data_IF_433688797709
#
_entry.id   IF_433688797709
#
_cell.length_a   1.000
_cell.length_b   1.000
_cell.length_c   1.000
_cell.angle_alpha   90.00
_cell.angle_beta   90.00
_cell.angle_gamma   90.00
#
_symmetry.space_group_name_H-M   'P 1'
#
loop_
_entity.id
_entity.type
_entity.pdbx_description
1 polymer ?
#
# COMPACT_ATOMS: atom_id res chain seq x y z
N UNK A 1 29.88 -17.15 19.12
CA UNK A 1 29.40 -15.90 19.01
C UNK A 1 28.71 -15.55 18.42
N UNK A 2 26.95 -14.89 18.61
CA UNK A 2 26.11 -14.97 17.58
C UNK A 2 26.71 -13.25 16.79
N UNK A 3 25.48 -12.80 15.86
CA UNK A 3 25.87 -11.74 15.05
C UNK A 3 25.28 -10.65 15.36
N UNK A 4 26.13 -9.49 15.73
CA UNK A 4 26.01 -8.25 16.39
C UNK A 4 25.76 -7.15 15.68
N UNK A 5 25.08 -6.16 16.11
CA UNK A 5 24.81 -5.23 15.53
C UNK A 5 26.68 -3.97 15.03
N UNK A 6 27.35 -4.60 15.80
CA UNK A 6 28.54 -4.09 15.85
C UNK A 6 29.26 -4.88 14.76
N UNK A 7 28.91 -6.27 13.98
CA UNK A 7 28.88 -6.75 13.04
C UNK A 7 28.28 -6.37 11.80
N UNK A 8 27.61 -5.60 11.91
CA UNK A 8 26.55 -5.68 10.52
C UNK A 8 27.17 -4.35 10.55
N UNK A 9 27.65 -3.38 11.92
CA UNK A 9 28.46 -1.87 10.72
C UNK A 9 29.66 -1.73 10.75
N UNK A 10 30.20 -3.18 10.88
CA UNK A 10 31.65 -3.09 10.66
C UNK A 10 31.45 -3.98 9.15
N UNK A 11 30.55 -4.55 8.75
CA UNK A 11 30.63 -4.95 7.42
C UNK A 11 30.63 -4.18 5.87
N UNK A 12 31.44 -4.14 5.49
CA UNK A 12 31.86 -3.78 4.15
C UNK A 12 30.70 -3.40 3.52
N UNK A 13 29.77 -4.02 3.36
CA UNK A 13 28.86 -4.07 2.41
C UNK A 13 27.53 -3.03 2.14
N UNK A 14 27.71 -1.89 3.48
CA UNK A 14 26.88 -0.70 3.53
C UNK A 14 27.65 0.29 4.20
N UNK A 15 28.10 1.06 3.50
CA UNK A 15 28.99 2.27 3.73
C UNK A 15 28.09 3.23 3.39
N UNK A 16 26.77 3.18 3.99
CA UNK A 16 25.86 4.19 4.01
C UNK A 16 25.14 4.21 5.02
N UNK A 17 25.32 3.16 6.23
CA UNK A 17 25.09 3.06 7.27
C UNK A 17 25.67 4.04 8.24
N UNK A 18 25.17 4.68 9.07
CA UNK A 18 25.83 5.89 10.14
C UNK A 18 24.99 5.54 11.67
N UNK A 19 25.65 5.04 12.66
CA UNK A 19 25.35 5.18 13.93
C UNK A 19 25.27 6.41 14.52
N UNK A 20 24.10 6.93 14.64
CA UNK A 20 23.71 7.90 14.99
C UNK A 20 23.52 8.44 17.06
N UNK A 21 23.34 7.21 16.94
CA UNK A 21 23.16 6.93 18.91
C UNK A 21 24.62 6.62 19.42
N UNK A 22 24.81 6.73 20.24
CA UNK A 22 26.06 6.32 21.69
C UNK A 22 26.64 4.64 21.05
N UNK A 23 27.81 4.26 21.24
CA UNK A 23 28.19 3.26 20.96
C UNK A 23 28.28 1.85 21.96
N UNK A 24 27.38 2.20 22.82
CA UNK A 24 27.59 1.83 24.19
C UNK A 24 26.71 -0.03 23.57
N UNK A 25 25.70 0.09 23.01
CA UNK A 25 24.41 -0.72 22.81
C UNK A 25 24.69 -1.64 21.85
N UNK A 26 25.80 -1.37 20.92
CA UNK A 26 26.63 -1.55 19.13
C UNK A 26 26.56 -3.29 19.79
N UNK A 27 26.98 -3.89 20.74
CA UNK A 27 27.31 -5.36 21.34
C UNK A 27 26.17 -6.09 21.42
N UNK A 28 25.04 -5.96 21.08
CA UNK A 28 23.84 -6.38 21.08
C UNK A 28 23.35 -8.03 20.08
N UNK A 29 23.25 -8.93 20.60
CA UNK A 29 22.97 -9.66 19.36
C UNK A 29 21.74 -9.76 18.16
N UNK A 30 21.84 -9.39 17.04
CA UNK A 30 20.82 -9.43 16.35
C UNK A 30 20.34 -11.50 16.53
N UNK A 31 18.89 -11.23 16.85
CA UNK A 31 18.57 -12.65 16.53
C UNK A 31 17.59 -12.78 15.51
N UNK A 32 16.50 -11.61 14.74
CA UNK A 32 16.07 -11.53 13.75
C UNK A 32 16.22 -10.50 13.05
N UNK A 33 15.09 -9.88 12.23
CA UNK A 33 15.23 -8.27 11.52
C UNK A 33 13.64 -8.31 11.42
N UNK A 34 13.07 -7.48 11.68
CA UNK A 34 12.01 -7.00 11.21
C UNK A 34 11.61 -5.67 10.59
N UNK A 35 10.30 -5.20 9.39
CA UNK A 35 10.32 -3.91 9.05
C UNK A 35 9.01 -3.65 10.77
N UNK A 36 8.98 -2.51 10.49
CA UNK A 36 8.30 -1.65 11.37
C UNK A 36 7.01 -0.83 10.28
N UNK A 37 5.57 -1.41 10.30
CA UNK A 37 4.81 -1.14 9.46
C UNK A 37 3.44 -0.64 10.28
N UNK A 38 3.37 -0.92 11.61
CA UNK A 38 2.40 -0.75 12.03
C UNK A 38 2.78 -0.03 13.78
N UNK A 39 1.94 0.63 14.87
CA UNK A 39 2.36 1.46 16.07
C UNK A 39 3.03 0.26 16.98
N UNK A 40 2.00 -0.68 16.88
CA UNK A 40 2.18 -1.70 17.98
C UNK A 40 2.53 -3.05 17.52
N UNK A 41 4.02 -2.82 16.99
CA UNK A 41 4.68 -4.01 16.67
C UNK A 41 5.31 -4.80 18.00
N UNK A 42 5.47 -4.32 18.76
CA UNK A 42 5.97 -5.18 20.25
C UNK A 42 5.54 -6.57 20.45
N UNK A 43 3.87 -6.69 19.71
CA UNK A 43 2.97 -7.64 20.36
C UNK A 43 3.51 -8.67 19.32
N UNK A 44 4.29 -8.78 18.17
CA UNK A 44 4.72 -9.55 17.48
C UNK A 44 6.47 -10.10 17.68
N UNK A 45 6.67 -9.32 18.40
CA UNK A 45 8.42 -9.68 18.51
C UNK A 45 8.52 -10.71 19.53
N UNK A 46 9.24 -11.78 19.34
CA UNK A 46 10.09 -12.95 19.91
C UNK A 46 11.00 -12.27 20.86
N UNK A 47 12.13 -11.12 20.26
CA UNK A 47 13.12 -10.78 21.20
C UNK A 47 14.43 -10.60 20.31
N UNK A 48 15.14 -9.57 20.65
CA UNK A 48 16.44 -9.47 19.74
C UNK A 48 16.60 -9.39 18.52
N UNK A 49 15.39 -8.58 17.69
CA UNK A 49 15.08 -8.30 16.44
C UNK A 49 15.90 -6.70 16.15
N UNK A 50 16.24 -6.72 15.49
CA UNK A 50 16.60 -5.15 14.58
C UNK A 50 15.69 -4.69 13.81
N UNK A 51 15.00 -3.73 14.38
CA UNK A 51 13.62 -2.85 13.75
C UNK A 51 14.05 -2.07 12.84
N UNK A 52 13.68 -2.34 11.43
CA UNK A 52 13.94 -1.19 10.57
C UNK A 52 12.61 -0.78 10.33
N UNK A 53 12.46 1.34 10.12
CA UNK A 53 11.49 2.09 9.95
C UNK A 53 11.69 2.82 8.94
N UNK A 54 11.11 3.67 8.73
CA UNK A 54 10.94 4.92 8.12
C UNK A 54 10.10 6.16 8.90
N UNK A 55 9.54 5.64 9.92
CA UNK A 55 9.07 6.35 10.90
C UNK A 55 7.46 6.52 10.86
N UNK A 56 7.04 6.08 9.36
CA UNK A 56 5.16 6.29 8.83
C UNK A 56 4.50 5.43 9.73
N UNK A 57 5.43 4.54 9.97
CA UNK A 57 4.00 3.71 10.99
C UNK A 57 3.56 4.75 11.97
N UNK A 58 4.15 5.74 12.54
CA UNK A 58 4.05 6.25 13.40
C UNK A 58 3.40 7.74 13.13
N UNK A 59 3.27 8.09 12.05
CA UNK A 59 2.75 9.46 11.73
C UNK A 59 1.41 10.08 12.06
N UNK A 60 0.43 8.69 12.81
CA UNK A 60 -0.36 9.28 13.41
C UNK A 60 -0.48 8.88 15.04
N UNK A 61 0.62 8.75 15.59
CA UNK A 61 0.74 8.44 17.12
C UNK A 61 1.18 9.80 17.60
N UNK A 62 0.53 9.72 18.96
CA UNK A 62 0.83 10.97 19.94
C UNK A 62 2.14 10.44 20.52
N UNK A 63 2.60 11.63 20.85
CA UNK A 63 4.35 11.43 22.02
C UNK A 63 4.07 10.44 22.69
N UNK A 64 3.47 10.64 23.42
CA UNK A 64 2.93 9.53 25.15
C UNK A 64 2.79 8.26 24.56
N UNK A 65 2.34 7.62 23.54
CA UNK A 65 1.95 6.47 23.13
C UNK A 65 3.52 5.90 22.23
N UNK A 66 3.93 6.68 21.45
CA UNK A 66 4.61 6.27 21.24
C UNK A 66 6.21 6.19 22.33
N UNK A 67 6.12 6.90 23.01
CA UNK A 67 7.06 6.28 24.51
C UNK A 67 6.99 5.49 25.23
N UNK A 68 5.41 5.10 24.98
CA UNK A 68 5.12 3.38 25.52
C UNK A 68 5.14 3.10 24.64
N UNK A 69 5.40 2.72 23.28
CA UNK A 69 5.60 1.39 22.48
C UNK A 69 7.09 0.96 22.73
N UNK A 70 7.94 2.54 22.65
CA UNK A 70 9.77 1.74 22.89
C UNK A 70 9.89 1.45 24.21
N UNK A 71 8.98 1.62 25.35
CA UNK A 71 9.53 1.05 26.66
C UNK A 71 9.15 -0.44 26.12
N UNK A 72 7.58 -0.79 25.57
CA UNK A 72 7.15 -1.82 25.43
C UNK A 72 8.28 -3.07 24.16
N UNK A 73 8.70 -2.25 23.53
CA UNK A 73 9.97 -2.55 22.66
C UNK A 73 11.41 -3.22 23.45
N UNK A 74 12.05 -2.11 24.40
CA UNK A 74 12.99 -2.24 25.16
C UNK A 74 12.76 -3.25 26.17
N UNK A 75 11.66 -3.82 26.36
CA UNK A 75 11.05 -4.82 27.25
C UNK A 75 11.36 -6.25 26.90
N UNK A 76 11.42 -6.09 25.28
CA UNK A 76 11.27 -7.19 24.27
C UNK A 76 12.95 -7.59 23.67
N UNK A 77 13.80 -6.37 24.53
CA UNK A 77 15.15 -6.23 24.26
C UNK A 77 15.58 -6.49 23.15
N UNK A 78 15.13 -5.85 22.06
CA UNK A 78 15.49 -5.47 20.85
C UNK A 78 17.16 -5.34 20.56
N UNK A 79 17.55 -5.83 19.49
CA UNK A 79 18.67 -5.20 19.30
C UNK A 79 19.06 -3.76 18.90
N UNK A 80 18.30 -2.97 18.44
CA UNK A 80 18.20 -2.35 17.99
C UNK A 80 17.60 -1.20 16.72
N UNK A 81 17.30 -0.19 16.24
CA UNK A 81 16.82 0.41 15.25
C UNK A 81 17.85 0.95 14.01
N UNK A 82 17.15 0.34 12.70
CA UNK A 82 17.68 1.14 11.52
C UNK A 82 16.42 1.80 10.89
N UNK A 83 16.73 3.34 10.83
CA UNK A 83 15.94 4.37 10.48
C UNK A 83 16.56 4.87 9.26
N UNK A 84 15.44 4.95 7.89
CA UNK A 84 15.59 5.49 7.03
C UNK A 84 15.43 7.02 7.37
N UNK A 85 16.36 7.73 6.52
CA UNK A 85 16.59 9.41 6.18
C UNK A 85 15.04 9.56 5.22
N UNK A 86 14.26 10.39 5.74
CA UNK A 86 13.31 10.34 4.96
C UNK A 86 12.55 11.39 5.19
N UNK A 87 12.06 12.39 4.44
CA UNK A 87 11.24 13.77 4.44
C UNK A 87 10.61 13.59 5.97
N UNK A 88 10.95 14.20 7.09
CA UNK A 88 10.11 13.96 7.95
C UNK A 88 9.01 15.42 8.50
N UNK A 89 8.07 14.99 8.78
CA UNK A 89 7.15 16.15 9.20
C UNK A 89 7.61 17.13 10.85
N UNK A 90 7.38 18.15 10.58
CA UNK A 90 7.58 18.57 12.39
C UNK A 90 7.20 17.25 13.35
N UNK A 91 6.10 16.82 13.70
CA UNK A 91 5.55 15.75 14.17
C UNK A 91 6.55 14.50 13.97
N UNK A 92 7.04 14.29 12.83
CA UNK A 92 8.02 13.05 12.91
C UNK A 92 9.26 13.30 13.34
N UNK A 93 9.99 14.45 13.13
CA UNK A 93 11.24 15.17 13.87
C UNK A 93 11.01 15.00 15.59
N UNK A 94 9.66 15.64 16.10
CA UNK A 94 9.88 15.01 17.70
C UNK A 94 9.47 13.74 17.93
N UNK A 95 8.88 13.25 17.51
CA UNK A 95 8.93 11.44 17.65
C UNK A 95 10.51 10.93 17.24
N UNK A 96 11.02 11.33 16.16
CA UNK A 96 12.32 10.81 16.39
C UNK A 96 13.49 11.27 17.64
N UNK A 97 13.50 12.83 18.15
CA UNK A 97 13.86 13.20 19.22
C UNK A 97 13.71 12.23 20.31
N UNK A 98 12.25 12.23 20.68
CA UNK A 98 11.98 10.87 21.64
C UNK A 98 12.42 10.23 21.65
N UNK A 99 12.94 9.05 19.87
CA UNK A 99 13.47 8.20 19.89
C UNK A 99 15.23 7.99 20.42
N UNK A 100 15.86 8.94 20.19
CA UNK A 100 17.01 9.51 20.60
C UNK A 100 17.40 9.65 21.93
N UNK A 101 16.28 10.48 22.83
CA UNK A 101 16.64 10.71 24.03
C UNK A 101 16.38 9.04 24.38
N UNK A 102 15.70 8.36 23.84
CA UNK A 102 14.99 7.25 24.49
C UNK A 102 16.23 6.24 24.32
N UNK A 103 16.89 6.40 23.08
CA UNK A 103 18.18 5.48 23.04
C UNK A 103 19.24 5.58 23.59
N UNK A 104 19.68 6.64 24.20
CA UNK A 104 20.47 7.25 25.45
C UNK A 104 20.02 6.83 26.45
N UNK A 105 19.21 6.75 27.23
CA UNK A 105 18.97 6.24 28.37
C UNK A 105 18.86 5.06 28.50
N UNK A 106 18.60 4.17 27.06
CA UNK A 106 18.39 2.59 27.01
C UNK A 106 19.71 1.92 26.92
N UNK A 107 20.28 2.57 25.87
CA UNK A 107 21.49 2.08 25.14
C UNK A 107 21.26 1.11 23.91
N UNK A 108 20.35 1.82 23.50
CA UNK A 108 19.51 0.90 22.55
C UNK A 108 20.47 1.66 21.41
N UNK A 109 20.69 1.11 20.15
CA UNK A 109 21.70 1.38 18.98
C UNK A 109 20.68 2.03 17.76
N UNK A 110 20.91 3.11 17.25
CA UNK A 110 20.10 3.79 16.47
C UNK A 110 21.03 4.08 15.32
N UNK A 111 20.54 3.38 13.89
CA UNK A 111 21.39 3.44 13.21
C UNK A 111 20.38 4.09 11.70
N UNK A 112 21.21 5.13 11.38
CA UNK A 112 20.47 6.16 10.06
C UNK A 112 21.11 5.40 8.23
N UNK A 113 20.32 5.38 7.84
CA UNK A 113 20.34 5.12 6.58
C UNK A 113 20.02 6.03 5.55
N UNK A 114 20.71 6.29 4.10
CA UNK A 114 20.00 7.31 3.36
C UNK A 114 18.81 6.98 2.80
N UNK A 115 18.20 7.84 1.55
CA UNK A 115 17.40 7.36 0.91
C UNK A 115 17.33 6.06 -0.33
N UNK A 116 18.72 6.20 -0.86
CA UNK A 116 19.07 5.07 -1.88
C UNK A 116 18.88 3.84 -1.02
N UNK A 117 19.67 3.72 0.16
CA UNK A 117 19.75 2.48 0.57
C UNK A 117 18.55 1.74 1.32
N UNK A 118 18.38 0.58 0.87
CA UNK A 118 17.11 -0.14 0.83
C UNK A 118 16.66 -1.25 1.79
N UNK A 119 15.79 -1.89 2.29
CA UNK A 119 15.68 -2.84 3.48
C UNK A 119 16.26 -3.74 3.25
N UNK A 120 15.58 -3.80 2.06
CA UNK A 120 15.85 -5.45 1.41
C UNK A 120 17.63 -6.12 1.93
N UNK A 121 18.73 -5.27 0.92
CA UNK A 121 19.33 -5.41 0.88
C UNK A 121 20.12 -5.42 2.57
N UNK A 122 19.77 -4.97 3.38
CA UNK A 122 20.20 -5.24 4.69
C UNK A 122 19.62 -6.28 5.54
N UNK A 123 18.29 -6.78 5.20
CA UNK A 123 17.60 -8.07 5.62
C UNK A 123 18.22 -9.24 5.12
N UNK A 124 18.37 -9.46 3.76
CA UNK A 124 18.98 -10.34 3.25
C UNK A 124 20.71 -10.82 3.80
N UNK A 125 20.94 -9.46 3.75
CA UNK A 125 22.44 -9.77 4.35
C UNK A 125 22.55 -10.41 6.10
N UNK A 126 21.75 -9.24 6.88
CA UNK A 126 21.32 -10.06 8.34
C UNK A 126 20.60 -11.98 8.09
N UNK A 127 20.05 -12.19 7.07
CA UNK A 127 19.35 -13.28 7.25
C UNK A 127 20.24 -14.68 6.88
N UNK A 128 21.26 -14.15 5.87
CA UNK A 128 22.39 -14.66 5.76
C UNK A 128 23.23 -14.78 6.47
N UNK A 129 23.85 -13.94 7.64
CA UNK A 129 24.60 -14.27 8.75
C UNK A 129 24.01 -15.00 9.78
N UNK A 130 22.49 -15.00 9.91
CA UNK A 130 21.99 -15.71 11.06
C UNK A 130 21.54 -17.52 10.31
N UNK A 131 21.53 -18.04 9.41
CA UNK A 131 20.86 -18.67 9.07
C UNK A 131 21.37 -19.31 7.77
N UNK A 132 21.63 -20.61 7.29
CA UNK A 132 21.52 -21.13 6.10
C UNK A 132 20.43 -20.43 5.00
N UNK A 133 20.43 -20.55 3.53
CA UNK A 133 19.94 -19.46 2.42
C UNK A 133 18.35 -20.46 2.40
N UNK A 134 18.60 -22.00 2.96
CA UNK A 134 16.82 -22.36 2.81
C UNK A 134 15.89 -22.09 3.84
N UNK A 135 16.46 -21.91 4.83
CA UNK A 135 15.88 -21.23 6.30
C UNK A 135 15.57 -19.31 6.29
N UNK A 136 16.68 -18.98 5.40
CA UNK A 136 16.51 -17.25 5.30
C UNK A 136 15.44 -17.41 4.39
N UNK A 137 15.20 -17.97 2.94
CA UNK A 137 14.17 -17.94 2.45
C UNK A 137 13.03 -17.92 3.16
N UNK A 138 13.06 -18.75 4.17
CA UNK A 138 11.60 -19.42 5.01
C UNK A 138 10.97 -18.17 5.97
N UNK A 139 12.19 -17.64 6.73
CA UNK A 139 12.40 -16.32 7.22
C UNK A 139 11.26 -15.43 6.65
N UNK A 140 12.07 -15.13 5.74
CA UNK A 140 11.76 -13.58 4.37
C UNK A 140 10.28 -13.92 4.30
N UNK A 141 10.17 -14.92 3.77
CA UNK A 141 8.32 -15.12 3.53
C UNK A 141 7.71 -15.24 4.32
N UNK A 142 8.28 -15.96 5.99
CA UNK A 142 7.28 -15.78 7.18
C UNK A 142 7.26 -14.17 7.51
N UNK A 143 8.11 -13.26 7.29
CA UNK A 143 8.21 -12.27 7.79
C UNK A 143 7.48 -10.92 6.65
N UNK A 144 7.37 -11.27 5.66
CA UNK A 144 7.05 -10.34 4.55
C UNK A 144 5.16 -10.42 4.47
N UNK A 145 5.00 -11.82 5.28
CA UNK A 145 3.47 -12.58 5.40
C UNK A 145 2.94 -12.00 6.72
N UNK A 146 3.51 -11.85 7.95
CA UNK A 146 3.07 -10.92 9.00
C UNK A 146 3.35 -9.48 8.56
N UNK A 147 4.09 -8.67 8.10
CA UNK A 147 4.04 -7.52 7.86
C UNK A 147 2.88 -7.01 7.35
N UNK A 148 2.23 -8.05 5.93
CA UNK A 148 1.31 -7.59 5.04
C UNK A 148 -0.28 -8.29 5.87
N UNK A 149 -0.44 -9.19 6.78
CA UNK A 149 -1.12 -9.13 7.48
C UNK A 149 -1.47 -7.96 8.68
N UNK A 150 -0.42 -7.67 8.75
CA UNK A 150 -0.49 -6.68 10.26
C UNK A 150 -1.20 -5.30 9.19
N UNK A 151 -0.96 -5.16 8.29
CA UNK A 151 -1.38 -4.45 7.52
C UNK A 151 -2.91 -4.45 7.14
N UNK A 152 -3.56 -5.59 6.94
CA UNK A 152 -4.65 -5.69 6.51
C UNK A 152 -5.57 -5.77 7.96
N UNK A 153 -4.69 -6.17 8.60
CA UNK A 153 -5.49 -6.31 10.44
C UNK A 153 -6.11 -5.18 10.88
N UNK A 154 -4.64 -3.71 10.87
CA UNK A 154 -4.68 -2.69 11.45
C UNK A 154 -5.51 -1.98 10.85
N UNK A 155 -5.09 -1.80 9.48
CA UNK A 155 -5.56 -0.31 8.61
C UNK A 155 -6.75 -0.54 8.51
N UNK A 156 -7.98 0.02 8.75
CA UNK A 156 -9.37 0.41 8.51
C UNK A 156 -9.67 0.58 7.29
N UNK A 157 -9.19 1.63 6.75
CA UNK A 157 -9.44 2.42 5.89
C UNK A 157 -8.74 1.49 4.37
N UNK A 158 -9.28 0.53 3.33
CA UNK A 158 -9.18 -0.03 2.09
C UNK A 158 -8.37 0.62 1.58
N UNK A 159 -8.00 2.25 0.99
CA UNK A 159 -7.51 2.78 0.23
C UNK A 159 -5.70 3.28 0.65
N UNK A 160 -6.09 3.40 2.31
CA UNK A 160 -4.69 3.58 3.25
C UNK A 160 -4.11 1.73 3.25
N UNK A 161 -4.90 1.18 3.28
CA UNK A 161 -4.50 -0.21 3.53
C UNK A 161 -3.56 -0.47 2.10
N UNK A 162 -3.98 -0.24 1.05
CA UNK A 162 -3.53 -0.45 -0.03
C UNK A 162 -2.34 0.52 -0.82
N UNK A 163 -2.19 1.75 -0.38
CA UNK A 163 -1.11 2.33 -0.33
C UNK A 163 -0.09 2.22 0.45
N UNK A 164 0.10 2.02 1.87
CA UNK A 164 0.89 1.38 2.91
C UNK A 164 1.25 0.30 2.45
N UNK A 165 0.46 -0.91 1.72
CA UNK A 165 1.17 -1.89 0.68
C UNK A 165 2.14 -1.75 -0.23
N UNK A 166 1.93 -0.88 -1.13
CA UNK A 166 2.70 0.26 -1.74
C UNK A 166 3.79 0.43 -1.56
N UNK A 167 3.55 1.42 -0.42
CA UNK A 167 4.86 1.81 -0.01
C UNK A 167 5.60 0.51 0.42
N UNK A 168 5.70 -0.33 1.12
CA UNK A 168 6.09 -1.65 1.81
C UNK A 168 7.05 -1.98 0.92
N UNK A 169 5.87 -2.24 -0.24
CA UNK A 169 6.74 -3.09 -1.77
C UNK A 169 7.86 -2.67 -2.28
N UNK A 170 7.41 -1.13 -2.35
CA UNK A 170 8.78 -0.19 -2.50
C UNK A 170 9.80 -0.11 -1.82
N UNK A 171 9.89 -0.03 -0.90
CA UNK A 171 10.98 -0.03 -0.09
C UNK A 171 11.96 -1.38 0.63
N UNK A 172 11.27 -2.76 -0.04
CA UNK A 172 11.57 -3.59 0.13
C UNK A 172 12.16 -4.07 -0.85
N UNK A 173 11.70 -4.29 -2.03
CA UNK A 173 12.45 -4.40 -3.47
C UNK A 173 13.04 -3.20 -3.92
N UNK A 174 13.27 -2.21 -3.46
CA UNK A 174 14.16 -1.03 -3.90
C UNK A 174 13.31 -0.33 -5.58
N UNK A 175 12.53 -0.93 -5.78
CA UNK A 175 11.87 -0.73 -7.33
C UNK A 175 10.38 0.04 -6.86
N UNK A 176 10.19 1.08 -8.57
CA UNK A 176 9.31 1.41 -8.60
C UNK A 176 7.58 0.39 -8.34
N UNK A 177 6.87 0.11 -7.87
CA UNK A 177 5.77 -0.44 -8.24
C UNK A 177 4.35 0.71 -8.56
N UNK A 178 3.67 0.00 -9.14
CA UNK A 178 2.15 0.58 -9.53
C UNK A 178 1.72 -0.50 -10.42
N UNK A 179 -0.40 -0.07 -10.13
CA UNK A 179 -1.03 -0.92 -10.34
C UNK A 179 -2.14 0.06 -11.59
N UNK A 180 -2.23 -0.33 -12.52
CA UNK A 180 -2.78 0.00 -13.47
C UNK A 180 -4.36 -0.28 -13.59
N UNK A 181 -5.29 0.43 -14.44
CA UNK A 181 -6.21 -0.44 -15.21
C UNK A 181 -6.06 -1.11 -16.01
N UNK A 182 -7.25 -1.50 -17.32
CA UNK A 182 -6.62 -2.25 -18.82
C UNK A 182 -6.61 -1.12 -19.83
N UNK A 183 -7.09 -0.25 -19.61
CA UNK A 183 -6.72 1.27 -20.01
C UNK A 183 -5.34 1.71 -20.06
N UNK A 184 -4.51 1.53 -19.16
CA UNK A 184 -3.26 2.25 -18.86
C UNK A 184 -3.53 3.22 -17.35
N UNK A 185 -4.77 3.58 -17.52
CA UNK A 185 -4.96 4.64 -16.10
C UNK A 185 -4.20 4.26 -14.86
N UNK A 186 -3.23 4.96 -13.91
CA UNK A 186 -2.80 4.77 -12.88
C UNK A 186 -3.69 4.81 -11.56
N UNK A 187 -4.12 3.62 -11.09
CA UNK A 187 -5.21 3.81 -9.78
C UNK A 187 -3.86 4.10 -8.16
N UNK A 188 -2.59 3.17 -8.32
CA UNK A 188 -1.76 3.24 -7.33
C UNK A 188 -0.46 3.11 -8.07
N UNK A 189 0.47 4.45 -7.44
CA UNK A 189 2.26 4.27 -7.63
C UNK A 189 2.97 4.59 -6.42
N UNK A 190 3.73 3.53 -6.05
CA UNK A 190 4.95 4.22 -5.15
C UNK A 190 5.71 5.29 -5.47
N UNK A 191 5.70 5.70 -6.90
CA UNK A 191 6.50 7.04 -7.75
C UNK A 191 5.54 8.18 -7.77
N UNK A 192 5.50 9.24 -7.12
CA UNK A 192 4.63 10.57 -7.74
C UNK A 192 4.93 10.57 -9.44
N UNK A 193 5.41 9.90 -10.10
CA UNK A 193 5.60 10.40 -11.45
C UNK A 193 4.67 9.40 -12.16
N UNK A 194 3.23 9.31 -12.31
CA UNK A 194 2.36 8.88 -12.67
C UNK A 194 3.22 8.24 -14.40
N UNK A 195 3.48 7.22 -14.38
CA UNK A 195 3.91 7.26 -16.30
C UNK A 195 2.92 6.24 -16.71
N UNK A 196 2.43 6.67 -17.96
CA UNK A 196 1.55 6.07 -18.95
C UNK A 196 1.99 4.23 -19.39
N UNK A 197 0.94 3.60 -18.06
CA UNK A 197 1.53 2.21 -18.55
C UNK A 197 0.89 1.81 -19.93
N UNK A 198 1.35 0.90 -20.53
CA UNK A 198 1.01 0.29 -21.67
C UNK A 198 1.84 -1.13 -21.84
N UNK A 199 1.16 -1.94 -22.91
CA UNK A 199 1.31 -3.54 -22.78
C UNK A 199 1.88 -3.51 -24.37
N UNK A 200 3.25 -3.69 -24.08
CA UNK A 200 4.01 -3.56 -25.70
C UNK A 200 3.73 -5.27 -26.01
N UNK A 201 4.23 -4.58 -26.86
CA UNK A 201 4.00 -6.15 -28.47
C UNK A 201 4.47 -7.29 -28.12
N UNK A 202 5.68 -6.97 -27.83
CA UNK A 202 6.70 -8.11 -27.39
C UNK A 202 6.92 -8.22 -25.97
N UNK A 203 6.27 -9.14 -25.52
CA UNK A 203 5.98 -9.29 -23.85
C UNK A 203 6.63 -11.06 -24.35
N UNK A 204 7.36 -11.15 -22.96
CA UNK A 204 7.84 -12.95 -23.05
C UNK A 204 6.92 -13.25 -21.60
N UNK A 205 6.69 -14.42 -21.80
CA UNK A 205 6.37 -14.92 -20.23
C UNK A 205 7.53 -15.20 -19.71
N UNK A 206 7.80 -15.03 -18.30
CA UNK A 206 8.68 -14.96 -17.23
C UNK A 206 8.14 -15.90 -15.76
N UNK A 207 9.08 -16.74 -15.28
CA UNK A 207 8.77 -17.70 -14.33
C UNK A 207 9.79 -17.97 -13.49
N UNK A 208 9.89 -17.52 -12.39
CA UNK A 208 10.88 -17.30 -11.38
C UNK A 208 11.59 -19.00 -11.40
N UNK A 209 12.67 -19.15 -11.40
CA UNK A 209 13.53 -20.22 -10.50
C UNK A 209 13.25 -20.99 -9.22
N UNK A 210 12.08 -20.00 -8.12
CA UNK A 210 11.80 -21.01 -7.21
C UNK A 210 10.36 -21.50 -7.54
N UNK A 211 9.81 -22.40 -6.60
CA UNK A 211 8.37 -22.63 -6.98
C UNK A 211 7.89 -21.56 -6.94
N UNK A 212 7.22 -20.76 -7.56
CA UNK A 212 6.17 -19.74 -7.21
C UNK A 212 5.30 -20.08 -8.07
N UNK A 213 3.68 -19.88 -7.51
CA UNK A 213 2.63 -19.85 -7.99
C UNK A 213 2.16 -18.85 -9.12
N UNK A 214 2.60 -18.04 -9.87
CA UNK A 214 2.71 -16.81 -10.43
C UNK A 214 3.58 -16.72 -11.63
N UNK A 215 3.11 -16.35 -12.72
CA UNK A 215 3.42 -16.32 -13.80
C UNK A 215 3.45 -15.12 -14.20
N UNK A 216 4.81 -13.83 -14.70
CA UNK A 216 4.85 -12.45 -14.61
C UNK A 216 4.63 -12.33 -16.33
N UNK A 217 4.53 -11.24 -17.05
CA UNK A 217 4.94 -11.10 -18.09
C UNK A 217 5.87 -10.17 -17.93
N UNK A 218 7.05 -10.07 -19.12
CA UNK A 218 7.85 -9.58 -18.80
C UNK A 218 8.10 -8.31 -20.02
N UNK A 219 8.45 -7.08 -19.86
CA UNK A 219 8.28 -6.09 -21.43
C UNK A 219 9.88 -5.58 -21.00
N UNK A 220 10.37 -4.80 -22.19
CA UNK A 220 11.28 -3.79 -21.92
C UNK A 220 10.50 -2.88 -22.68
N UNK A 221 10.45 -1.74 -21.42
CA UNK A 221 9.92 -0.39 -22.07
C UNK A 221 10.92 0.38 -23.33
N UNK A 222 10.20 0.86 -23.63
CA UNK A 222 10.61 1.84 -24.94
C UNK A 222 11.58 2.77 -24.56
N UNK A 223 12.38 3.35 -24.87
CA UNK A 223 13.12 4.24 -24.91
C UNK A 223 13.94 4.47 -22.59
N UNK A 224 13.82 3.30 -22.39
CA UNK A 224 14.28 2.62 -20.89
C UNK A 224 14.86 1.76 -21.19
N UNK A 225 16.07 1.26 -19.84
CA UNK A 225 16.82 0.11 -19.86
C UNK A 225 16.13 -0.70 -18.47
N UNK A 226 15.16 -0.50 -17.93
CA UNK A 226 14.68 -1.38 -17.66
C UNK A 226 13.59 -2.23 -18.07
N UNK A 227 13.79 -3.45 -16.97
CA UNK A 227 12.50 -4.48 -17.11
C UNK A 227 10.82 -4.27 -16.35
N UNK A 228 10.13 -4.24 -16.69
CA UNK A 228 9.12 -4.36 -15.83
C UNK A 228 8.36 -5.79 -16.04
N UNK A 229 8.08 -6.37 -15.07
CA UNK A 229 7.32 -7.30 -14.72
C UNK A 229 6.03 -6.88 -13.99
N UNK A 230 5.09 -7.70 -14.85
CA UNK A 230 3.61 -7.32 -15.01
C UNK A 230 2.89 -8.49 -14.48
N UNK A 231 1.60 -8.58 -13.32
CA UNK A 231 1.28 -9.50 -13.25
C UNK A 231 -0.59 -8.73 -13.32
N UNK A 232 -0.96 -9.45 -14.30
CA UNK A 232 -2.44 -9.64 -14.46
C UNK A 232 -3.39 -9.94 -13.09
N UNK A 233 -4.19 -8.81 -12.54
CA UNK A 233 -5.13 -9.19 -11.84
C UNK A 233 -6.93 -9.38 -12.38
N UNK A 234 -6.96 -10.04 -11.71
CA UNK A 234 -8.65 -10.65 -12.04
C UNK A 234 -9.44 -10.24 -10.91
N UNK A 235 -10.15 -8.92 -10.75
CA UNK A 235 -11.17 -8.63 -9.42
C UNK A 235 -12.48 -8.93 -9.83
N UNK A 236 -13.08 -9.75 -9.11
CA UNK A 236 -14.48 -10.20 -9.52
C UNK A 236 -14.84 -10.36 -11.16
N UNK A 237 -13.71 -11.23 -11.52
CA UNK A 237 -13.99 -11.56 -13.30
C UNK A 237 -14.33 -10.76 -14.33
N UNK A 238 -14.03 -9.52 -13.70
CA UNK A 238 -14.79 -8.19 -14.26
C UNK A 238 -13.33 -6.85 -14.88
N UNK A 239 -12.80 -7.12 -13.49
CA UNK A 239 -11.78 -5.48 -13.42
C UNK A 239 -10.36 -6.37 -13.70
N UNK A 240 -10.25 -6.24 -14.76
CA UNK A 240 -8.74 -6.53 -15.43
C UNK A 240 -7.65 -5.40 -14.52
N UNK A 241 -6.50 -5.43 -13.87
CA UNK A 241 -5.78 -4.54 -13.90
C UNK A 241 -4.63 -5.16 -13.36
N UNK A 242 -3.64 -4.21 -13.85
CA UNK A 242 -2.41 -4.62 -14.26
C UNK A 242 -0.85 -4.05 -12.75
N UNK A 243 -0.86 -5.13 -11.66
CA UNK A 243 0.14 -5.15 -10.94
C UNK A 243 1.59 -4.86 -12.03
N UNK A 244 2.62 -3.88 -11.54
CA UNK A 244 3.65 -3.74 -12.26
C UNK A 244 5.02 -3.25 -11.44
N UNK A 245 6.33 -4.53 -11.72
CA UNK A 245 7.56 -3.73 -10.68
C UNK A 245 8.09 -3.41 -11.87
N UNK A 246 8.82 -2.26 -11.81
CA UNK A 246 9.66 -1.65 -12.87
C UNK A 246 11.55 -1.71 -12.22
N UNK A 247 12.28 -2.56 -12.94
CA UNK A 247 13.58 -3.05 -12.51
C UNK A 247 14.18 -1.96 -12.71
N UNK A 248 13.97 -0.59 -12.11
CA UNK A 248 15.05 0.49 -12.56
C UNK A 248 16.00 0.84 -11.60
N UNK A 249 16.03 0.23 -10.59
CA UNK A 249 17.21 0.59 -8.95
C UNK A 249 18.10 -0.47 -9.17
N UNK A 250 17.26 -1.69 -8.61
CA UNK A 250 17.78 -3.49 -8.34
C UNK A 250 17.47 -4.26 -9.22
N UNK A 251 17.90 -5.08 -9.91
CA UNK A 251 17.90 -6.30 -9.95
C UNK A 251 16.80 -7.01 -9.31
N UNK A 252 15.51 -7.33 -10.05
CA UNK A 252 14.92 -8.62 -9.13
C UNK A 252 15.37 -9.72 -8.84
N UNK A 253 15.82 -10.38 -7.98
CA UNK A 253 15.92 -11.53 -7.37
C UNK A 253 15.02 -12.89 -6.86
N UNK A 254 15.85 -14.09 -7.02
CA UNK A 254 14.64 -15.12 -6.14
C UNK A 254 13.79 -15.00 -5.20
N UNK A 255 14.24 -14.23 -4.21
CA UNK A 255 13.78 -13.56 -3.40
C UNK A 255 12.50 -12.61 -3.39
N UNK A 256 12.61 -12.05 -4.31
CA UNK A 256 11.86 -10.94 -4.28
C UNK A 256 10.13 -11.54 -4.84
N UNK A 257 10.47 -12.09 -5.49
CA UNK A 257 9.42 -13.42 -6.40
C UNK A 257 8.51 -14.23 -5.66
N UNK A 258 9.39 -14.37 -4.45
CA UNK A 258 8.47 -15.19 -2.81
C UNK A 258 7.93 -13.71 -1.80
N UNK A 259 8.27 -12.34 -1.90
CA UNK A 259 7.06 -11.50 -1.42
C UNK A 259 6.34 -10.90 -2.52
N UNK A 260 6.54 -11.14 -3.46
CA UNK A 260 6.24 -10.90 -4.36
C UNK A 260 4.37 -11.41 -5.20
N UNK A 261 4.65 -12.99 -4.23
CA UNK A 261 3.46 -13.84 -4.38
C UNK A 261 2.94 -13.32 -3.17
N UNK A 262 3.66 -13.44 -1.88
CA UNK A 262 2.56 -12.93 -0.73
C UNK A 262 1.98 -11.55 -1.14
N UNK A 263 2.78 -10.19 -1.84
CA UNK A 263 2.78 -9.01 -1.83
C UNK A 263 0.89 -9.04 -2.67
N UNK A 264 0.79 -10.02 -3.95
CA UNK A 264 -0.19 -10.12 -4.82
C UNK A 264 -1.35 -10.33 -4.34
N UNK A 265 -0.83 -11.95 -3.33
CA UNK A 265 -2.22 -12.24 -2.49
C UNK A 265 -3.08 -11.26 -1.70
N UNK A 266 -2.40 -10.55 -1.12
CA UNK A 266 -2.53 -9.38 0.07
C UNK A 266 -3.25 -8.07 -0.97
N UNK A 267 -2.58 -7.88 -2.16
CA UNK A 267 -3.22 -6.86 -2.59
C UNK A 267 -4.21 -7.20 -3.27
N UNK A 268 -4.88 -8.50 -3.94
CA UNK A 268 -6.05 -8.67 -4.26
C UNK A 268 -6.78 -8.57 -3.34
N UNK A 269 -6.97 -9.11 -1.92
CA UNK A 269 -7.91 -9.05 -0.97
C UNK A 269 -7.99 -7.55 -0.60
N UNK A 270 -7.30 -6.64 -0.28
CA UNK A 270 -7.34 -5.18 -0.31
C UNK A 270 -8.09 -4.68 -1.12
N UNK A 271 -8.10 -4.88 -2.51
CA UNK A 271 -8.53 -4.50 -3.78
C UNK A 271 -9.88 -5.10 -3.82
N UNK A 272 -10.01 -6.73 -3.58
CA UNK A 272 -11.61 -6.54 -3.55
C UNK A 272 -12.26 -5.71 -2.11
N UNK A 273 -11.80 -6.17 -0.87
CA UNK A 273 -12.67 -4.69 0.01
C UNK A 273 -12.67 -3.68 -0.16
N UNK A 274 -11.63 -2.85 -1.00
CA UNK A 274 -11.95 -1.45 -1.64
C UNK A 274 -13.10 -1.32 -2.70
N UNK A 275 -13.12 -2.34 -3.73
CA UNK A 275 -14.33 -2.51 -4.36
C UNK A 275 -16.05 -2.28 -3.76
N UNK A 276 -15.48 -3.33 -3.03
CA UNK A 276 -16.72 -3.61 -1.59
C UNK A 276 -17.17 -2.47 -1.16
N UNK A 277 -16.11 -1.42 -0.74
CA UNK A 277 -16.81 -0.41 0.15
C UNK A 277 -17.54 0.56 -0.61
N UNK A 278 -16.61 0.68 -1.65
CA UNK A 278 -17.22 1.48 -3.08
C UNK A 278 -18.83 1.19 -3.70
N UNK A 279 -18.63 0.26 -4.02
CA UNK A 279 -20.27 -0.49 -3.82
C UNK A 279 -20.99 -0.46 -2.97
N UNK A 280 -20.98 -0.50 -1.73
CA UNK A 280 -22.01 -0.07 -0.59
C UNK A 280 -21.95 1.38 -0.38
N UNK A 281 -21.22 2.35 -0.91
CA UNK A 281 -21.44 3.61 -0.43
C UNK A 281 -22.39 3.92 -1.72
N UNK A 282 -21.76 3.25 -2.91
CA UNK A 282 -22.63 3.52 -4.16
C UNK A 282 -23.97 3.77 -3.99
N UNK A 283 -24.40 2.25 -3.27
CA UNK A 283 -25.51 1.61 -3.26
C UNK A 283 -26.75 2.65 -1.64
N UNK A 284 -25.74 2.62 -0.79
CA UNK A 284 -26.26 3.45 -0.07
C UNK A 284 -27.03 5.31 -0.12
N UNK A 285 -26.34 5.69 -1.03
CA UNK A 285 -26.55 7.28 -1.54
C UNK A 285 -27.23 6.83 -2.88
N UNK A 286 -28.03 5.80 -3.74
CA UNK A 286 -28.78 5.54 -5.12
C UNK A 286 -30.40 5.42 -3.54
N UNK A 287 -29.99 4.61 -2.36
CA UNK A 287 -31.20 4.32 -1.94
C UNK A 287 -31.67 5.64 -0.77
N UNK A 288 -30.79 6.25 -0.82
CA UNK A 288 -31.23 7.62 0.10
C UNK A 288 -31.64 8.77 -1.10
N UNK A 289 -31.15 8.56 -2.26
CA UNK A 289 -31.33 9.72 -3.55
C UNK A 289 -32.87 8.99 -3.84
N UNK A 290 -33.07 7.50 -4.10
CA UNK A 290 -34.67 7.16 -3.73
C UNK A 290 -35.51 7.56 -3.07
N UNK A 291 -35.00 7.58 -1.79
CA UNK A 291 -36.00 7.71 -0.65
C UNK A 291 -35.95 9.54 -1.02
N UNK A 292 -35.11 10.16 -1.27
CA UNK A 292 -35.23 11.58 -1.38
C UNK A 292 -36.53 11.81 -2.10
N UNK A 293 -36.28 11.35 -3.00
CA UNK A 293 -37.27 11.63 -4.29
C UNK A 293 -38.16 11.33 -4.59
N UNK A 294 -38.92 9.96 -3.18
CA UNK A 294 -40.48 9.42 -2.77
C UNK A 294 -40.63 10.36 -1.43
N UNK A 295 -40.17 11.27 -1.21
CA UNK A 295 -40.20 12.22 0.49
C UNK A 295 -40.39 11.01 1.66
N UNK A 296 -39.85 10.30 1.80
CA UNK A 296 -39.94 8.97 2.56
C UNK A 296 -38.48 9.20 3.46
N UNK A 297 -38.37 10.42 3.79
CA UNK A 297 -37.36 10.87 4.30
C UNK A 297 -37.61 11.48 5.61
N UNK A 298 -37.45 12.20 6.72
CA UNK A 298 -37.61 13.15 7.39
C UNK A 298 -37.05 14.47 7.30
N UNK A 299 -37.48 15.49 8.15
CA UNK A 299 -36.76 17.00 7.42
C UNK A 299 -35.23 16.85 7.83
N UNK A 300 -35.25 16.31 8.88
CA UNK A 300 -33.74 16.27 9.28
C UNK A 300 -32.56 15.35 8.26
N UNK A 301 -33.30 14.09 7.84
CA UNK A 301 -32.42 13.48 7.37
C UNK A 301 -32.42 13.66 5.90
N UNK A 302 -33.50 14.53 5.31
CA UNK A 302 -33.65 15.40 4.16
C UNK A 302 -32.26 16.22 3.96
N UNK A 303 -32.01 17.14 5.14
CA UNK A 303 -30.68 18.04 5.27
C UNK A 303 -29.37 17.43 4.92
N UNK A 304 -29.53 16.47 6.04
CA UNK A 304 -28.33 15.75 5.66
C UNK A 304 -27.75 14.97 4.54
N UNK A 305 -28.57 14.37 3.96
CA UNK A 305 -28.59 13.83 2.36
C UNK A 305 -28.64 14.78 1.27
N UNK A 306 -29.30 15.92 1.69
CA UNK A 306 -28.90 17.08 0.87
C UNK A 306 -27.42 17.55 0.69
N UNK A 307 -26.78 17.88 2.01
CA UNK A 307 -25.47 17.67 2.12
C UNK A 307 -25.01 16.83 1.67
N UNK A 308 -24.93 15.55 1.69
CA UNK A 308 -24.25 14.93 1.05
C UNK A 308 -24.07 14.16 -0.20
N UNK A 309 -25.12 15.02 -0.65
CA UNK A 309 -25.68 15.00 -2.28
C UNK A 309 -25.01 15.95 -2.41
N UNK A 310 -24.15 17.66 -1.87
CA UNK A 310 -24.27 18.49 -2.77
C UNK A 310 -25.56 19.55 -2.88
N UNK A 311 -26.58 19.17 -2.91
CA UNK A 311 -27.52 19.83 -2.81
C UNK A 311 -27.63 21.17 -2.30
N UNK A 312 -28.63 22.38 -2.68
CA UNK A 312 -28.31 23.35 -1.67
C UNK A 312 -29.53 24.14 -1.66
N UNK A 313 -29.95 24.67 -0.46
CA UNK A 313 -31.65 25.15 -0.37
C UNK A 313 -32.05 26.47 -1.41
N UNK A 314 -30.98 26.92 -1.62
CA UNK A 314 -31.16 27.91 -2.34
C UNK A 314 -31.39 28.02 -4.10
N UNK A 315 -30.92 26.50 -4.07
CA UNK A 315 -30.66 26.34 -6.02
C UNK A 315 -32.33 25.42 -6.38
N UNK A 316 -32.18 25.45 -7.33
CA UNK A 316 -33.62 25.17 -8.17
C UNK A 316 -33.24 23.72 -8.83
N UNK A 317 -33.23 22.35 -8.30
CA UNK A 317 -32.82 20.93 -9.02
C UNK A 317 -34.18 20.78 -10.05
N UNK A 318 -33.66 20.21 -11.25
CA UNK A 318 -34.61 19.34 -11.94
C UNK A 318 -34.16 17.80 -11.83
N UNK A 319 -35.43 17.16 -12.04
CA UNK A 319 -35.06 15.74 -12.24
C UNK A 319 -35.19 14.88 -13.35
N UNK A 320 -34.86 14.74 -14.08
CA UNK A 320 -34.73 14.01 -15.54
C UNK A 320 -34.51 12.30 -15.39
N UNK A 321 -35.76 12.08 -16.00
CA UNK A 321 -36.03 10.76 -15.99
C UNK A 321 -35.36 9.87 -17.26
N UNK A 322 -34.30 9.04 -17.79
CA UNK A 322 -34.23 8.51 -19.13
C UNK A 322 -34.83 7.22 -19.09
N UNK A 323 -35.69 6.66 -19.84
CA UNK A 323 -36.26 5.23 -20.02
C UNK A 323 -35.50 4.50 -21.39
N UNK A 324 -34.81 3.23 -21.52
CA UNK A 324 -34.26 2.62 -22.10
C UNK A 324 -35.27 1.68 -22.49
N UNK A 325 -35.93 1.58 -23.50
CA UNK A 325 -37.05 1.00 -24.55
C UNK A 325 -36.48 -0.85 -24.74
N UNK A 326 -35.46 -0.59 -25.04
CA UNK A 326 -35.00 -1.94 -25.71
C UNK A 326 -35.09 -3.37 -25.07
N UNK A 327 -35.25 -3.58 -23.70
CA UNK A 327 -35.29 -4.29 -23.11
C UNK A 327 -36.98 -4.82 -22.58
N UNK A 328 -37.12 -5.91 -23.87
CA UNK A 328 -38.62 -6.14 -23.42
C UNK A 328 -38.77 -7.28 -22.69
N UNK A 329 -37.83 -8.49 -22.73
CA UNK A 329 -37.51 -9.76 -21.58
C UNK A 329 -36.95 -9.81 -20.25
N UNK A 330 -36.96 -9.20 -19.43
CA UNK A 330 -36.33 -9.05 -18.10
C UNK A 330 -36.50 -9.63 -17.09
N UNK A 331 -36.64 -10.48 -16.25
CA UNK A 331 -36.49 -11.04 -15.44
C UNK A 331 -35.33 -11.18 -13.98
N UNK A 332 -34.15 -10.82 -15.21
CA UNK A 332 -32.96 -10.56 -14.52
C UNK A 332 -32.15 -9.83 -15.15
N UNK A 333 -31.52 -8.33 -14.69
CA UNK A 333 -30.23 -7.67 -15.33
C UNK A 333 -29.30 -8.31 -15.01
N UNK A 334 -28.44 -9.18 -16.39
CA UNK A 334 -27.40 -8.90 -16.61
C UNK A 334 -26.14 -8.26 -16.06
N UNK A 335 -24.80 -8.83 -16.02
CA UNK A 335 -24.15 -7.61 -15.79
C UNK A 335 -23.59 -6.97 -16.99
N UNK A 336 -23.46 -7.33 -18.29
CA UNK A 336 -23.48 -7.04 -19.47
C UNK A 336 -24.17 -5.43 -19.43
N UNK A 337 -25.48 -5.98 -19.18
CA UNK A 337 -26.40 -4.82 -19.16
C UNK A 337 -26.62 -3.79 -18.36
N UNK A 338 -25.47 -3.85 -17.52
CA UNK A 338 -25.52 -3.20 -16.06
C UNK A 338 -24.41 -2.15 -16.49
N UNK A 339 -23.12 -2.79 -17.30
CA UNK A 339 -22.33 -2.33 -17.98
C UNK A 339 -22.44 -1.13 -19.20
N UNK A 340 -23.74 -1.53 -20.14
CA UNK A 340 -24.34 -0.88 -21.07
C UNK A 340 -24.73 0.42 -20.45
N UNK A 341 -25.70 0.16 -19.46
CA UNK A 341 -26.57 1.63 -18.94
C UNK A 341 -25.29 2.79 -17.90
N UNK A 342 -24.22 2.17 -17.54
CA UNK A 342 -22.66 2.64 -17.32
C UNK A 342 -22.30 3.29 -18.40
N UNK A 343 -22.13 2.87 -19.52
CA UNK A 343 -21.68 3.88 -20.07
C UNK A 343 -22.83 4.32 -21.24
N UNK A 344 -23.97 4.31 -21.21
CA UNK A 344 -25.26 5.28 -21.63
C UNK A 344 -25.28 6.23 -20.62
N UNK A 345 -25.26 6.14 -19.63
CA UNK A 345 -25.31 7.32 -18.84
C UNK A 345 -23.94 8.30 -18.67
N UNK A 346 -22.76 7.66 -18.72
CA UNK A 346 -21.50 8.50 -18.62
C UNK A 346 -21.30 8.95 -20.02
N UNK A 347 -22.58 9.01 -21.43
CA UNK A 347 -22.26 9.31 -22.61
C UNK A 347 -23.37 9.80 -22.54
N UNK A 348 -24.40 10.25 -21.77
CA UNK A 348 -25.42 11.20 -21.66
C UNK A 348 -25.18 12.59 -20.88
N UNK A 349 -24.27 12.65 -19.81
CA UNK A 349 -23.34 13.19 -19.19
C UNK A 349 -22.59 14.01 -19.84
N UNK A 350 -21.94 13.89 -21.34
CA UNK A 350 -21.22 14.07 -22.14
C UNK A 350 -22.13 15.31 -22.82
N UNK A 351 -23.01 14.80 -23.19
CA UNK A 351 -24.23 15.82 -23.72
C UNK A 351 -24.82 16.38 -23.43
N UNK A 352 -25.15 16.42 -21.77
CA UNK A 352 -25.62 17.45 -21.10
C UNK A 352 -25.24 18.82 -21.42
N UNK A 353 -25.87 20.13 -21.84
CA UNK A 353 -24.70 21.09 -21.58
C UNK A 353 -24.19 22.16 -20.46
N UNK A 354 -23.09 22.13 -20.73
CA UNK A 354 -22.57 22.36 -19.06
C UNK A 354 -22.82 23.75 -19.25
N UNK A 355 -23.87 24.28 -19.02
CA UNK A 355 -23.80 25.64 -18.27
C UNK A 355 -22.02 25.80 -17.44
N UNK A 356 -22.03 27.60 -17.48
CA UNK A 356 -20.37 27.87 -16.64
C UNK A 356 -20.60 27.52 -15.42
N UNK A 357 -20.22 26.56 -15.13
CA UNK A 357 -19.07 26.76 -13.75
C UNK A 357 -20.41 26.66 -12.55
N UNK A 358 -21.49 26.54 -12.59
CA UNK A 358 -22.67 27.21 -10.86
C UNK A 358 -23.66 25.48 -10.59
N UNK A 359 -23.75 24.76 -11.48
CA UNK A 359 -24.64 24.00 -11.71
C UNK A 359 -24.16 22.48 -11.83
N UNK A 360 -23.21 21.33 -10.87
CA UNK A 360 -23.17 19.80 -11.20
C UNK A 360 -24.77 19.07 -11.29
N UNK A 361 -24.84 18.49 -12.37
CA UNK A 361 -25.86 17.85 -12.56
C UNK A 361 -25.46 16.77 -12.28
N UNK A 362 -26.27 16.02 -11.47
CA UNK A 362 -26.36 14.84 -11.24
C UNK A 362 -27.45 13.60 -11.84
N UNK A 363 -27.27 12.65 -12.22
CA UNK A 363 -28.01 11.36 -13.06
C UNK A 363 -28.48 10.49 -12.14
N UNK A 364 -28.90 10.42 -11.47
CA UNK A 364 -29.75 8.73 -10.72
C UNK A 364 -29.79 7.57 -11.75
N UNK A 365 -29.47 6.78 -11.53
CA UNK A 365 -29.74 5.18 -12.38
C UNK A 365 -30.83 4.38 -11.97
#
# INVERSE_FOLDING_TARGET
>A
MGYTVKDLLESNNFSEMQLISDDSGIGREIKGVRIIEVPDMEKFLGGGELLLTSMRAYEATEEDVFLHHLKELDKKQISGFIVKCCQRTEHLKRLFDILMEFSQEHHLPVIEISEDLYFWGIIKHILLQLCDIETAKLKYFKMTHDNLSNILLNVIDSRESIERIFFLISTMLGNPVGLYNADGTCLFSSNSETQDFRIEKNIAEYKSGIITRYQYLCQKRKNTNYIEYIKKLNIFERQEMYFVVSEQNEPLRELDFIALENIIITLQFSLIRHVLEENLEKRHLRDLEYRMLNGSLSNDEENEVAGMLGLNDAEIYRVVTFRMDAIKNMEKFTNAQIKETELVENEIIRYLPREPAENDTRISS
#
